data_IF_980288574812
#
_entry.id   IF_980288574812
#
_cell.length_a   1.000
_cell.length_b   1.000
_cell.length_c   1.000
_cell.angle_alpha   90.00
_cell.angle_beta   90.00
_cell.angle_gamma   90.00
#
_symmetry.space_group_name_H-M   'P 1'
#
loop_
_entity.id
_entity.type
_entity.pdbx_description
1 polymer ?
#
# COMPACT_ATOMS: atom_id res chain seq x y z
N UNK A 1 18.85 -25.56 -1.48
CA UNK A 1 17.90 -24.59 -0.77
C UNK A 1 18.87 -23.17 -1.39
N UNK A 2 18.21 -22.24 -2.28
CA UNK A 2 18.81 -21.17 -2.31
C UNK A 2 18.93 -20.12 -0.54
N UNK A 3 19.72 -19.83 -0.12
CA UNK A 3 19.73 -18.95 1.34
C UNK A 3 18.26 -17.90 1.39
N UNK A 4 18.26 -17.43 0.45
CA UNK A 4 17.24 -16.15 0.19
C UNK A 4 15.95 -16.56 0.18
N UNK A 5 15.54 -18.11 0.39
CA UNK A 5 14.40 -18.47 0.51
C UNK A 5 14.26 -18.91 1.89
N UNK A 6 16.28 -18.70 3.12
CA UNK A 6 15.24 -18.71 4.20
C UNK A 6 15.02 -17.44 4.95
N UNK A 7 15.21 -16.08 3.92
CA UNK A 7 14.81 -14.74 4.30
C UNK A 7 13.75 -14.16 3.78
N UNK A 8 13.48 -14.47 2.55
CA UNK A 8 12.05 -13.96 2.69
C UNK A 8 10.73 -14.93 2.41
N UNK A 9 10.63 -16.24 1.41
CA UNK A 9 9.70 -17.64 2.04
C UNK A 9 9.93 -18.90 2.38
N UNK A 10 9.99 -18.25 4.21
CA UNK A 10 10.33 -19.27 4.54
C UNK A 10 9.62 -20.31 4.91
N UNK A 11 8.53 -20.31 4.24
CA UNK A 11 7.11 -21.52 4.48
C UNK A 11 7.34 -22.66 3.72
N UNK A 12 6.88 -23.71 4.84
CA UNK A 12 7.21 -25.23 4.11
C UNK A 12 5.86 -25.92 3.54
N UNK A 13 4.95 -25.00 3.93
CA UNK A 13 3.70 -25.22 3.45
C UNK A 13 2.86 -24.50 2.80
N UNK A 14 1.63 -25.31 1.73
CA UNK A 14 0.70 -24.46 1.05
C UNK A 14 -0.46 -23.93 1.65
N UNK A 15 -0.85 -22.88 1.40
CA UNK A 15 -1.81 -22.40 2.18
C UNK A 15 -2.97 -22.94 2.56
N UNK A 16 -3.60 -23.89 1.52
CA UNK A 16 -4.24 -24.81 1.76
C UNK A 16 -4.41 -25.87 3.30
N UNK A 17 -3.04 -26.00 3.28
CA UNK A 17 -2.21 -26.90 4.81
C UNK A 17 -2.50 -26.13 5.55
N UNK A 18 -3.26 -24.68 5.74
CA UNK A 18 -2.97 -24.29 7.33
C UNK A 18 -3.85 -24.92 8.40
N UNK A 19 -5.22 -25.14 8.21
CA UNK A 19 -6.05 -25.90 9.37
C UNK A 19 -5.61 -27.69 9.41
N UNK A 20 -4.35 -28.15 8.50
CA UNK A 20 -4.26 -29.47 9.19
C UNK A 20 -2.74 -29.62 9.63
N UNK A 21 -1.72 -28.65 9.97
CA UNK A 21 -0.86 -28.54 10.09
C UNK A 21 -0.95 -27.40 11.33
N UNK A 22 -1.77 -26.60 11.72
CA UNK A 22 -1.97 -25.68 12.75
C UNK A 22 -1.58 -26.41 14.00
N UNK A 23 -0.83 -26.15 15.19
CA UNK A 23 -1.35 -27.06 16.58
C UNK A 23 -2.69 -26.34 16.94
N UNK A 24 -2.42 -27.30 17.82
CA UNK A 24 -4.15 -26.87 18.35
C UNK A 24 -4.04 -25.27 19.33
N UNK A 25 -3.28 -25.17 19.88
CA UNK A 25 -2.89 -23.36 20.54
C UNK A 25 -2.85 -22.44 19.22
N UNK A 26 -2.40 -22.84 18.14
CA UNK A 26 -2.63 -21.48 17.15
C UNK A 26 -4.16 -21.92 16.32
N UNK A 27 -4.35 -23.03 16.44
CA UNK A 27 -5.70 -23.01 15.69
C UNK A 27 -7.20 -21.98 16.72
N UNK A 28 -6.61 -22.71 17.98
CA UNK A 28 -7.80 -21.96 19.29
C UNK A 28 -7.17 -20.28 19.19
N UNK A 29 -5.94 -20.01 19.02
CA UNK A 29 -5.86 -18.65 18.95
C UNK A 29 -6.89 -17.68 17.88
N UNK A 30 -6.52 -18.82 16.60
CA UNK A 30 -7.15 -18.08 15.68
C UNK A 30 -8.37 -17.97 15.55
N UNK A 31 -9.12 -18.89 16.15
CA UNK A 31 -10.78 -19.07 16.48
C UNK A 31 -10.95 -17.73 17.32
N UNK A 32 -9.59 -17.75 18.55
CA UNK A 32 -10.69 -16.67 19.70
C UNK A 32 -10.46 -15.34 18.89
N UNK A 33 -9.26 -15.18 17.95
CA UNK A 33 -9.38 -13.63 17.08
C UNK A 33 -10.55 -13.35 16.36
N UNK A 34 -11.12 -14.44 15.90
CA UNK A 34 -12.45 -14.54 14.52
C UNK A 34 -13.54 -14.47 15.55
N UNK A 35 -13.82 -15.21 17.00
CA UNK A 35 -14.87 -15.15 17.14
C UNK A 35 -15.86 -14.33 17.46
N UNK A 36 -15.53 -12.57 18.27
CA UNK A 36 -16.31 -12.04 18.26
C UNK A 36 -16.79 -11.03 16.19
N UNK A 37 -16.22 -11.60 15.80
CA UNK A 37 -16.40 -10.66 14.30
C UNK A 37 -17.27 -11.84 13.50
N UNK A 38 -18.05 -10.53 13.09
CA UNK A 38 -18.81 -10.64 11.96
C UNK A 38 -18.49 -11.26 10.64
N UNK A 39 -18.23 -12.37 10.03
CA UNK A 39 -17.02 -12.74 8.65
C UNK A 39 -17.77 -11.80 7.66
N UNK A 40 -19.16 -11.38 7.60
CA UNK A 40 -20.31 -10.66 6.13
C UNK A 40 -19.74 -8.97 6.42
N UNK A 41 -19.42 -8.69 7.53
CA UNK A 41 -18.60 -7.36 7.51
C UNK A 41 -17.33 -6.73 7.53
N UNK A 42 -16.06 -8.36 8.06
CA UNK A 42 -15.36 -8.23 7.74
C UNK A 42 -14.50 -7.66 6.64
N UNK A 43 -13.56 -6.71 6.51
CA UNK A 43 -12.78 -6.28 5.69
C UNK A 43 -11.45 -5.62 6.01
N UNK A 44 -10.21 -6.50 5.53
CA UNK A 44 -9.20 -5.91 5.71
C UNK A 44 -8.93 -5.15 4.63
N UNK A 45 -8.55 -3.74 4.86
CA UNK A 45 -8.34 -2.74 4.20
C UNK A 45 -7.28 -2.00 3.70
N UNK A 46 -6.28 -2.65 4.00
CA UNK A 46 -4.73 -2.96 3.13
C UNK A 46 -3.84 -3.65 2.58
N UNK A 47 -4.28 -4.42 1.50
CA UNK A 47 -3.70 -6.00 0.91
C UNK A 47 -2.81 -4.98 -0.38
N UNK A 48 -1.74 -4.44 -0.50
CA UNK A 48 -0.66 -4.62 -1.88
C UNK A 48 -0.88 -5.54 -2.85
N UNK A 49 -1.35 -4.92 -3.93
CA UNK A 49 -1.23 -5.54 -4.76
C UNK A 49 0.52 -5.69 -5.85
N UNK A 50 1.26 -6.12 -6.08
CA UNK A 50 2.34 -6.48 -6.77
C UNK A 50 2.61 -6.86 -8.19
N UNK A 51 3.78 -6.22 -9.05
CA UNK A 51 3.30 -7.02 -10.50
C UNK A 51 4.91 -6.27 -10.84
N UNK A 52 4.97 -6.93 -11.64
CA UNK A 52 6.62 -6.30 -12.76
C UNK A 52 6.26 -5.93 -14.06
N UNK A 53 4.54 -6.42 -14.48
CA UNK A 53 3.94 -5.86 -15.58
C UNK A 53 4.23 -7.07 -16.62
N UNK A 54 4.33 -7.87 -15.83
CA UNK A 54 3.68 -9.24 -16.83
C UNK A 54 2.54 -10.11 -17.18
N UNK A 55 2.20 -10.50 -18.12
CA UNK A 55 1.31 -10.85 -18.11
C UNK A 55 -0.45 -9.70 -18.56
N UNK A 56 0.11 -8.47 -18.73
CA UNK A 56 -0.89 -7.40 -18.96
C UNK A 56 -0.99 -6.86 -17.84
N UNK A 57 -0.62 -6.69 -16.57
CA UNK A 57 -0.74 -5.52 -15.59
C UNK A 57 -0.23 -4.35 -15.70
N UNK A 58 0.21 -4.29 -16.51
CA UNK A 58 0.87 -2.68 -17.21
C UNK A 58 1.87 -2.35 -15.57
N UNK A 59 2.12 -3.15 -14.62
CA UNK A 59 2.78 -2.96 -13.35
C UNK A 59 4.22 -2.30 -13.60
N UNK A 60 5.02 -1.68 -13.15
CA UNK A 60 5.89 -1.15 -13.61
C UNK A 60 7.14 -1.72 -11.84
N UNK A 61 8.31 -2.17 -11.78
CA UNK A 61 9.15 -1.71 -10.83
C UNK A 61 10.63 -1.31 -11.49
N UNK A 62 11.19 -0.71 -10.80
CA UNK A 62 12.21 0.18 -11.09
C UNK A 62 13.35 -0.98 -11.69
N UNK A 63 14.10 -0.44 -13.05
CA UNK A 63 15.32 -1.48 -13.44
C UNK A 63 16.05 -1.44 -12.42
N UNK A 64 16.53 -1.03 -11.55
CA UNK A 64 17.78 -1.07 -10.60
C UNK A 64 17.53 -2.23 -9.97
N UNK A 65 16.37 -2.68 -9.73
CA UNK A 65 15.77 -4.47 -9.44
C UNK A 65 16.00 -5.76 -10.12
N UNK A 66 15.91 -4.84 -11.37
CA UNK A 66 16.37 -6.17 -12.42
C UNK A 66 17.50 -6.17 -12.67
N UNK A 67 18.52 -5.30 -12.70
CA UNK A 67 19.96 -5.30 -13.23
C UNK A 67 20.91 -5.58 -12.04
N UNK A 68 21.81 -6.88 -12.38
CA UNK A 68 22.61 -6.91 -11.96
C UNK A 68 24.10 -6.04 -11.52
N UNK A 69 23.82 -4.87 -12.15
CA UNK A 69 24.25 -3.94 -11.84
C UNK A 69 24.01 -3.07 -10.68
N UNK A 70 22.84 -3.39 -10.37
CA UNK A 70 23.10 -2.48 -8.96
C UNK A 70 22.67 -4.11 -8.01
N UNK A 71 23.43 -4.71 -7.17
CA UNK A 71 23.71 -6.23 -6.62
C UNK A 71 22.53 -6.13 -5.57
N UNK A 72 22.70 -4.99 -4.56
CA UNK A 72 21.88 -5.01 -3.69
C UNK A 72 20.26 -4.88 -3.73
N UNK A 73 19.68 -4.12 -4.78
CA UNK A 73 18.63 -3.59 -5.17
C UNK A 73 17.79 -5.77 -5.73
N UNK A 74 19.00 -6.02 -6.33
CA UNK A 74 18.96 -7.27 -7.31
C UNK A 74 18.54 -8.59 -6.12
N UNK A 75 19.16 -8.40 -4.92
CA UNK A 75 19.03 -9.28 -3.60
C UNK A 75 17.92 -8.81 -3.45
N UNK A 76 17.60 -8.03 -3.13
CA UNK A 76 16.16 -7.07 -2.45
C UNK A 76 15.06 -8.09 -3.19
N UNK A 77 15.00 -7.59 -4.55
CA UNK A 77 13.93 -8.04 -5.45
C UNK A 77 13.96 -9.40 -5.68
N UNK A 78 14.92 -10.55 -5.26
CA UNK A 78 15.05 -11.84 -4.76
C UNK A 78 14.47 -12.36 -3.89
N UNK A 79 14.77 -11.56 -2.58
CA UNK A 79 14.16 -11.81 -1.81
C UNK A 79 12.47 -11.47 -1.52
N UNK A 80 11.92 -10.43 -2.04
CA UNK A 80 9.92 -10.13 -2.31
C UNK A 80 9.67 -11.17 -3.57
N UNK A 81 10.52 -11.50 -4.62
CA UNK A 81 9.70 -13.18 -5.26
C UNK A 81 9.46 -14.27 -4.42
N UNK A 82 10.73 -14.48 -3.43
CA UNK A 82 10.99 -15.66 -2.51
C UNK A 82 9.53 -15.54 -1.30
N UNK A 83 9.76 -14.49 -0.48
CA UNK A 83 8.50 -13.97 0.08
C UNK A 83 6.45 -13.84 -0.45
N UNK A 84 7.03 -13.58 -1.74
CA UNK A 84 6.07 -13.50 -2.31
C UNK A 84 5.33 -14.62 -3.28
N UNK A 85 6.25 -15.75 -3.23
CA UNK A 85 6.20 -17.47 -3.73
C UNK A 85 6.07 -17.45 -4.97
N UNK A 86 6.77 -16.70 -5.74
CA UNK A 86 6.72 -16.44 -7.09
C UNK A 86 8.41 -17.26 -7.55
N UNK A 87 7.88 -17.49 -8.58
CA UNK A 87 8.84 -18.70 -8.91
C UNK A 87 9.55 -18.50 -10.26
N UNK A 88 8.94 -17.51 -11.39
CA UNK A 88 9.83 -17.26 -12.45
C UNK A 88 8.94 -15.80 -12.99
N UNK A 89 9.97 -14.98 -12.78
CA UNK A 89 10.02 -13.93 -13.63
C UNK A 89 9.27 -13.36 -14.59
N UNK A 90 8.79 -14.59 -15.86
CA UNK A 90 7.83 -14.53 -17.06
C UNK A 90 6.43 -14.64 -16.58
N UNK A 91 6.17 -15.12 -15.37
CA UNK A 91 4.34 -15.37 -14.70
C UNK A 91 4.67 -14.46 -13.72
N UNK A 92 5.49 -13.81 -13.18
CA UNK A 92 5.36 -13.22 -11.97
C UNK A 92 4.36 -12.51 -11.28
N UNK A 93 3.24 -12.02 -12.09
CA UNK A 93 2.09 -11.39 -11.60
C UNK A 93 1.08 -12.36 -11.62
N UNK A 94 0.91 -13.44 -12.32
CA UNK A 94 0.02 -14.04 -12.54
C UNK A 94 0.04 -15.23 -10.94
N UNK A 95 1.48 -15.52 -10.72
CA UNK A 95 1.71 -16.40 -9.71
C UNK A 95 2.03 -15.44 -8.48
N UNK A 96 1.62 -13.64 -8.36
CA UNK A 96 1.38 -13.62 -7.40
C UNK A 96 -0.11 -13.19 -7.15
N UNK A 97 -1.07 -13.19 -8.05
CA UNK A 97 -2.01 -13.10 -7.55
C UNK A 97 -2.95 -14.53 -7.03
N UNK A 98 -1.88 -15.94 -7.94
CA UNK A 98 -2.62 -16.96 -7.40
C UNK A 98 -2.25 -17.40 -6.13
N UNK A 99 -0.61 -17.06 -5.84
CA UNK A 99 -0.50 -17.06 -4.38
C UNK A 99 -1.11 -16.32 -3.48
N UNK A 100 -1.63 -15.15 -3.79
CA UNK A 100 -2.58 -14.44 -2.68
C UNK A 100 -4.23 -15.34 -2.62
N UNK A 101 -4.57 -15.16 -3.58
CA UNK A 101 -6.01 -15.92 -3.56
C UNK A 101 -5.95 -17.03 -3.19
N UNK A 102 -4.75 -17.78 -2.90
CA UNK A 102 -4.76 -18.95 -1.88
C UNK A 102 -4.64 -18.76 -0.41
N UNK A 103 -3.98 -17.42 -0.24
CA UNK A 103 -3.71 -17.01 1.32
C UNK A 103 -4.63 -17.07 2.03
N UNK A 104 -5.68 -15.74 0.94
CA UNK A 104 -6.82 -15.67 1.57
C UNK A 104 -8.08 -16.89 1.68
N UNK A 105 -8.08 -17.75 0.60
CA UNK A 105 -9.14 -18.35 0.68
C UNK A 105 -8.68 -19.86 1.21
N UNK A 106 -7.99 -20.06 1.93
CA UNK A 106 -7.16 -20.92 3.03
C UNK A 106 -7.57 -20.00 4.54
N UNK A 107 -8.08 -19.05 5.04
CA UNK A 107 -8.77 -18.51 6.06
C UNK A 107 -9.83 -19.02 6.20
N UNK A 108 -10.47 -19.81 7.19
CA UNK A 108 -11.99 -19.90 7.10
C UNK A 108 -12.79 -18.26 7.20
N UNK A 109 -13.26 -18.07 7.05
CA UNK A 109 -14.50 -16.88 7.30
C UNK A 109 -13.80 -15.37 7.23
N UNK A 110 -12.48 -15.34 5.79
CA UNK A 110 -12.01 -14.16 5.63
C UNK A 110 -11.90 -13.50 5.59
N UNK A 111 -13.64 -13.02 5.41
CA UNK A 111 -14.22 -11.62 4.92
C UNK A 111 -13.86 -11.18 3.66
N UNK A 112 -13.55 -9.74 3.54
CA UNK A 112 -13.13 -9.49 2.32
C UNK A 112 -11.55 -8.83 2.33
N UNK A 113 -10.88 -8.39 1.12
CA UNK A 113 -9.58 -7.44 1.22
C UNK A 113 -9.47 -6.32 0.40
N UNK A 114 -8.97 -5.09 1.27
CA UNK A 114 -9.21 -4.03 0.05
C UNK A 114 -7.74 -3.92 -0.96
N UNK A 115 -7.66 -4.14 -2.04
CA UNK A 115 -6.44 -4.35 -2.88
C UNK A 115 -6.21 -3.11 -3.36
N UNK A 116 -4.87 -2.73 -3.24
CA UNK A 116 -4.38 -1.11 -3.61
C UNK A 116 -3.67 -1.26 -4.85
N UNK A 117 -3.68 -0.28 -5.41
CA UNK A 117 -3.09 0.88 -6.60
C UNK A 117 -2.10 1.16 -5.74
N UNK A 118 -1.06 1.90 -6.68
CA UNK A 118 0.46 2.50 -5.81
C UNK A 118 0.81 3.51 -7.01
N UNK A 119 0.50 4.23 -7.31
CA UNK A 119 0.68 5.87 -8.34
C UNK A 119 2.45 5.33 -8.40
N UNK A 120 2.70 6.42 -9.62
CA UNK A 120 4.09 6.50 -9.40
C UNK A 120 4.95 7.77 -8.67
N UNK A 121 5.83 8.03 -8.96
CA UNK A 121 6.85 9.74 -8.05
C UNK A 121 6.34 10.23 -9.09
N UNK A 122 5.79 11.61 -8.77
CA UNK A 122 5.22 12.57 -9.65
C UNK A 122 6.12 14.04 -8.78
N UNK A 123 6.98 14.90 -10.01
CA UNK A 123 7.52 16.68 -9.46
C UNK A 123 6.18 16.84 -9.39
N UNK A 124 5.91 17.99 -8.93
CA UNK A 124 5.16 18.98 -8.89
C UNK A 124 5.13 20.17 -9.85
N UNK A 125 5.79 19.72 -10.90
CA UNK A 125 5.33 20.13 -12.28
C UNK A 125 4.07 19.41 -12.99
N UNK A 126 4.15 18.38 -12.02
CA UNK A 126 3.28 16.75 -13.11
C UNK A 126 4.07 15.97 -13.85
N UNK A 127 5.31 16.32 -13.86
CA UNK A 127 6.62 15.53 -14.54
C UNK A 127 6.97 14.14 -13.85
N UNK A 128 6.42 12.50 -13.98
CA UNK A 128 6.84 11.43 -13.66
C UNK A 128 8.53 11.36 -13.53
N UNK A 129 8.34 11.25 -12.50
CA UNK A 129 10.02 10.95 -11.63
C UNK A 129 9.98 9.13 -11.78
N UNK A 130 10.39 8.63 -12.74
CA UNK A 130 10.49 7.23 -12.71
C UNK A 130 11.61 6.34 -12.20
N UNK A 131 13.39 7.30 -11.83
CA UNK A 131 14.17 6.98 -11.47
C UNK A 131 13.43 7.04 -9.54
N UNK A 132 12.83 7.75 -9.46
CA UNK A 132 12.12 7.75 -7.79
C UNK A 132 11.26 6.65 -7.75
N UNK A 133 10.35 6.46 -8.89
CA UNK A 133 9.39 5.34 -8.83
C UNK A 133 9.97 3.92 -8.32
N UNK A 134 9.70 3.41 -7.45
CA UNK A 134 10.42 2.14 -6.86
C UNK A 134 9.59 0.72 -7.55
N UNK A 135 8.25 1.46 -7.32
CA UNK A 135 7.00 0.29 -8.48
C UNK A 135 5.83 1.15 -8.32
N UNK A 136 5.32 0.96 -8.87
CA UNK A 136 3.75 0.89 -9.42
C UNK A 136 2.83 -0.22 -9.82
N UNK A 137 1.62 0.32 -9.46
CA UNK A 137 0.50 -0.91 -9.68
C UNK A 137 -1.20 0.25 -10.22
N UNK A 138 -1.01 -0.24 -11.78
CA UNK A 138 -1.99 0.52 -12.17
C UNK A 138 -3.35 0.60 -11.20
N UNK A 139 -4.65 1.28 -11.48
CA UNK A 139 -5.77 1.56 -11.01
C UNK A 139 -6.59 0.52 -11.68
N UNK A 140 -6.58 0.58 -13.57
CA UNK A 140 -7.21 -0.78 -14.27
C UNK A 140 -6.46 -2.41 -13.76
N UNK A 141 -5.36 -2.94 -13.28
CA UNK A 141 -5.03 -3.81 -12.86
C UNK A 141 -5.85 -4.52 -11.37
N UNK A 142 -5.97 -3.32 -10.70
CA UNK A 142 -6.36 -3.78 -9.62
C UNK A 142 -8.11 -4.14 -9.70
N UNK A 143 -8.92 -2.94 -10.56
CA UNK A 143 -10.32 -3.37 -10.41
C UNK A 143 -10.32 -4.59 -11.41
N UNK A 144 -9.65 -4.93 -12.46
CA UNK A 144 -9.49 -5.98 -13.24
C UNK A 144 -9.42 -7.55 -11.90
N UNK A 145 -8.57 -7.11 -11.17
CA UNK A 145 -8.55 -8.53 -9.93
C UNK A 145 -9.84 -8.31 -9.09
N UNK A 146 -9.88 -6.99 -8.54
CA UNK A 146 -11.20 -7.47 -8.10
C UNK A 146 -12.35 -8.17 -8.71
N UNK A 147 -12.51 -7.57 -9.94
CA UNK A 147 -14.23 -8.31 -10.74
C UNK A 147 -13.72 -9.57 -10.93
N UNK A 148 -12.08 -10.40 -11.42
CA UNK A 148 -11.99 -11.71 -11.75
C UNK A 148 -12.42 -12.21 -10.22
N UNK A 149 -12.18 -11.63 -8.87
CA UNK A 149 -12.02 -12.28 -7.70
C UNK A 149 -13.15 -11.49 -6.44
N UNK A 150 -14.13 -11.58 -7.18
CA UNK A 150 -15.37 -10.59 -6.75
C UNK A 150 -15.77 -10.94 -5.16
N UNK A 151 -15.55 -12.50 -5.03
CA UNK A 151 -15.51 -12.90 -3.17
C UNK A 151 -14.80 -12.32 -2.30
N UNK A 152 -13.46 -12.12 -3.26
CA UNK A 152 -12.29 -12.09 -2.14
C UNK A 152 -12.06 -10.63 -1.95
N UNK A 153 -12.00 -9.68 -2.99
CA UNK A 153 -11.57 -8.37 -3.01
C UNK A 153 -12.31 -7.25 -3.58
N UNK A 154 -11.79 -6.24 -2.29
CA UNK A 154 -12.29 -4.75 -3.08
C UNK A 154 -11.54 -4.15 -3.67
N UNK A 155 -12.06 -3.16 -4.42
CA UNK A 155 -10.55 -2.34 -5.26
C UNK A 155 -10.95 -0.92 -4.56
N UNK A 156 -9.40 -0.29 -4.31
CA UNK A 156 -9.08 0.70 -3.81
C UNK A 156 -7.83 1.50 -4.50
N UNK A 157 -7.90 3.03 -5.05
CA UNK A 157 -7.01 3.74 -5.84
C UNK A 157 -6.11 3.98 -5.73
N UNK A 158 -4.97 4.28 -6.16
CA UNK A 158 -3.87 5.29 -5.70
C UNK A 158 -4.08 6.55 -7.06
N UNK A 159 -4.03 7.62 -6.36
CA UNK A 159 -3.64 8.78 -7.54
C UNK A 159 -3.03 9.93 -7.27
N UNK A 160 -1.35 10.17 -7.66
CA UNK A 160 -0.96 11.48 -7.07
C UNK A 160 -1.42 12.56 -7.47
N UNK A 161 -1.47 13.23 -6.41
CA UNK A 161 -2.23 15.14 -6.82
C UNK A 161 -1.30 15.71 -7.63
N UNK A 162 0.23 15.46 -7.74
CA UNK A 162 0.85 16.19 -8.80
C UNK A 162 0.57 15.65 -10.25
N UNK A 163 -0.06 14.67 -10.64
CA UNK A 163 -0.66 13.98 -12.03
C UNK A 163 -1.36 15.44 -12.45
N UNK A 164 -1.02 15.54 -13.89
CA UNK A 164 -1.68 16.83 -14.94
C UNK A 164 -3.10 16.60 -15.11
N UNK A 165 -3.36 15.06 -14.90
CA UNK A 165 -5.02 14.63 -14.82
C UNK A 165 -5.70 13.94 -13.61
N UNK A 166 -5.16 14.26 -12.39
CA UNK A 166 -5.24 13.87 -10.95
C UNK A 166 -6.98 13.87 -10.78
N UNK A 167 -7.62 15.10 -10.94
CA UNK A 167 -9.09 15.04 -10.57
C UNK A 167 -10.01 14.32 -11.91
N UNK A 168 -9.92 14.41 -13.05
CA UNK A 168 -10.03 13.49 -14.12
C UNK A 168 -10.20 12.09 -13.54
N UNK A 169 -8.70 11.36 -13.15
CA UNK A 169 -8.77 10.41 -13.02
C UNK A 169 -9.16 9.80 -11.76
N UNK A 170 -9.36 10.86 -10.58
CA UNK A 170 -10.63 10.42 -9.12
C UNK A 170 -11.78 10.67 -9.69
N UNK A 171 -12.30 10.95 -10.34
CA UNK A 171 -13.42 10.96 -10.84
C UNK A 171 -14.01 9.70 -11.96
N UNK A 172 -13.13 9.59 -13.04
CA UNK A 172 -13.00 8.45 -13.21
C UNK A 172 -13.25 7.01 -12.51
N UNK A 173 -12.48 6.67 -11.64
CA UNK A 173 -12.46 5.62 -10.46
C UNK A 173 -13.66 5.47 -9.99
N UNK A 174 -13.98 7.02 -9.49
CA UNK A 174 -15.06 7.47 -8.30
C UNK A 174 -16.51 6.48 -8.58
N UNK A 175 -16.53 7.04 -10.17
CA UNK A 175 -17.70 6.75 -10.97
C UNK A 175 -17.95 4.87 -11.22
N UNK A 176 -16.79 4.53 -10.82
CA UNK A 176 -16.08 3.09 -11.18
C UNK A 176 -16.70 2.13 -9.93
N UNK A 177 -17.07 3.35 -8.79
CA UNK A 177 -16.95 2.35 -7.43
C UNK A 177 -16.27 2.18 -6.73
N UNK A 178 -14.36 3.23 -7.03
CA UNK A 178 -13.74 3.26 -6.07
C UNK A 178 -14.14 4.44 -4.68
N UNK A 179 -13.78 3.81 -3.19
CA UNK A 179 -14.05 5.02 -2.32
C UNK A 179 -12.99 5.61 -1.54
N UNK A 180 -11.62 4.69 -1.93
CA UNK A 180 -10.65 5.01 -0.88
C UNK A 180 -9.00 4.92 -2.25
N UNK A 181 -8.25 6.02 -1.94
CA UNK A 181 -7.09 6.61 -2.69
C UNK A 181 -6.07 6.44 -1.49
N UNK A 182 -5.26 5.39 -1.50
CA UNK A 182 -3.94 5.14 -1.22
C UNK A 182 -2.88 6.29 -1.90
N UNK A 183 -2.43 6.60 -0.51
CA UNK A 183 -1.08 7.56 -0.88
C UNK A 183 0.35 6.70 0.08
N UNK A 184 1.61 6.77 -0.30
CA UNK A 184 2.30 6.49 0.67
C UNK A 184 3.19 7.63 0.14
N UNK A 185 3.25 8.67 0.60
CA UNK A 185 3.96 10.32 0.86
C UNK A 185 5.69 9.80 0.20
N UNK A 186 6.18 9.70 1.12
CA UNK A 186 7.37 9.22 1.23
C UNK A 186 8.02 8.84 0.23
N UNK A 187 7.65 7.88 -0.58
CA UNK A 187 7.66 7.59 -2.34
C UNK A 187 7.26 7.96 -2.93
N UNK A 188 5.91 8.21 -2.86
CA UNK A 188 5.18 8.76 -4.17
C UNK A 188 5.76 10.06 -4.60
N UNK A 189 6.60 10.97 -3.67
CA UNK A 189 7.11 12.29 -3.63
C UNK A 189 5.67 13.67 -3.81
N UNK A 190 4.53 12.76 -2.71
CA UNK A 190 3.83 14.05 -2.45
C UNK A 190 4.25 14.62 -1.09
N UNK A 191 3.57 15.61 -1.03
CA UNK A 191 3.47 16.92 0.17
C UNK A 191 2.16 16.88 0.52
N UNK A 192 1.48 16.52 1.60
CA UNK A 192 0.09 16.48 1.88
C UNK A 192 -0.08 18.02 2.58
N UNK A 193 0.76 18.35 2.84
CA UNK A 193 0.54 19.80 2.98
C UNK A 193 0.70 20.88 1.76
N UNK A 194 0.83 20.68 0.94
CA UNK A 194 1.21 21.12 -0.31
C UNK A 194 0.07 22.40 -1.02
N UNK A 195 -0.47 23.43 -0.94
CA UNK A 195 -1.27 24.02 -1.29
C UNK A 195 -1.88 23.69 -2.84
N UNK A 196 -1.13 23.19 -3.72
CA UNK A 196 -1.40 22.45 -4.78
C UNK A 196 -2.35 21.68 -4.80
N UNK A 197 -2.15 20.58 -3.72
CA UNK A 197 -3.18 19.44 -3.32
C UNK A 197 -4.40 20.16 -3.49
N UNK A 198 -4.83 21.17 -2.74
CA UNK A 198 -5.90 21.71 -2.52
C UNK A 198 -7.81 21.14 -3.38
N UNK A 199 -7.23 21.72 -4.64
CA UNK A 199 -8.04 21.37 -5.47
C UNK A 199 -8.60 19.86 -5.15
N UNK A 200 -7.12 18.80 -5.90
CA UNK A 200 -7.41 17.66 -5.11
C UNK A 200 -8.83 17.40 -4.02
N UNK A 201 -7.99 17.60 -2.77
CA UNK A 201 -8.68 17.49 -1.52
C UNK A 201 -10.11 17.98 -1.75
N UNK A 202 -10.52 19.06 -1.81
CA UNK A 202 -12.10 19.56 -2.48
C UNK A 202 -12.56 18.25 -4.00
N UNK A 203 -12.39 17.97 -4.59
CA UNK A 203 -12.35 16.84 -5.77
C UNK A 203 -12.79 15.57 -5.09
N UNK A 204 -12.03 14.94 -3.98
CA UNK A 204 -12.36 13.99 -2.84
C UNK A 204 -13.49 13.52 -1.88
N UNK A 205 -13.65 15.30 -1.46
CA UNK A 205 -14.44 15.43 -0.50
C UNK A 205 -16.27 15.81 -1.75
N UNK A 206 -15.82 15.69 -2.54
CA UNK A 206 -17.10 16.33 -3.39
C UNK A 206 -17.72 14.73 -3.84
N UNK A 207 -16.40 13.77 -4.03
CA UNK A 207 -16.67 12.11 -4.44
C UNK A 207 -17.31 11.59 -3.48
N UNK A 208 -17.19 11.87 -1.77
CA UNK A 208 -17.22 11.00 -0.66
C UNK A 208 -15.93 10.07 -0.34
N UNK A 209 -14.79 10.29 -1.02
CA UNK A 209 -13.67 9.71 -1.19
C UNK A 209 -13.33 9.58 0.10
N UNK A 210 -12.40 8.45 0.80
CA UNK A 210 -11.43 8.44 1.93
C UNK A 210 -10.08 8.60 1.40
N UNK A 211 -8.77 8.94 1.79
CA UNK A 211 -7.75 8.94 1.87
C UNK A 211 -7.15 8.12 2.64
N UNK A 212 -6.16 6.82 2.43
CA UNK A 212 -5.45 6.18 3.13
C UNK A 212 -4.16 6.54 2.86
N UNK A 213 -3.48 7.18 3.64
CA UNK A 213 -2.26 7.78 3.48
C UNK A 213 -0.99 6.49 4.25
N UNK A 214 -0.22 6.83 4.18
CA UNK A 214 1.02 6.29 5.29
C UNK A 214 1.15 7.24 5.98
N UNK A 215 1.52 6.97 6.91
CA UNK A 215 2.17 8.07 8.03
C UNK A 215 3.45 6.85 8.97
N UNK A 216 4.31 7.78 8.77
CA UNK A 216 5.66 7.75 9.57
C UNK A 216 7.00 7.23 8.54
N UNK A 217 7.36 6.73 9.33
CA UNK A 217 9.07 6.27 8.27
C UNK A 217 8.77 4.71 7.30
N UNK A 218 9.31 5.06 6.01
CA UNK A 218 8.74 3.85 4.92
C UNK A 218 10.53 3.13 4.93
N UNK A 219 10.03 1.65 5.72
CA UNK A 219 11.52 0.94 5.21
C UNK A 219 11.53 -0.01 4.31
N UNK A 220 10.40 -0.32 3.95
CA UNK A 220 10.03 -1.66 2.46
C UNK A 220 10.85 -0.59 1.08
N UNK A 221 10.02 0.47 1.10
CA UNK A 221 10.26 1.24 -0.37
C UNK A 221 11.45 2.08 -0.35
N UNK A 222 12.21 2.24 -1.72
CA UNK A 222 13.20 3.38 -1.66
C UNK A 222 12.66 4.94 -1.26
N UNK A 223 12.77 5.59 -0.10
CA UNK A 223 12.19 6.85 0.14
C UNK A 223 13.14 7.55 1.03
N UNK A 224 14.39 7.33 1.22
CA UNK A 224 15.59 8.04 2.45
C UNK A 224 15.72 9.42 1.92
N UNK A 225 15.50 10.10 0.95
CA UNK A 225 15.51 12.00 1.06
C UNK A 225 14.51 11.88 0.98
N UNK A 226 12.83 11.37 1.34
CA UNK A 226 11.86 12.37 1.71
C UNK A 226 10.70 11.29 2.05
N UNK A 227 11.61 11.00 3.02
CA UNK A 227 10.66 10.45 4.68
C UNK A 227 10.19 11.36 4.96
N UNK A 228 10.72 12.54 5.70
CA UNK A 228 9.63 13.74 6.06
C UNK A 228 8.31 13.43 5.69
N UNK A 229 8.14 13.56 4.17
CA UNK A 229 7.01 13.16 3.68
C UNK A 229 5.79 12.32 4.49
N UNK A 230 6.04 11.14 5.44
CA UNK A 230 5.89 10.46 5.90
C UNK A 230 4.94 11.46 7.43
N UNK A 231 5.65 12.85 7.67
CA UNK A 231 5.25 13.27 8.58
C UNK A 231 3.60 13.59 8.85
N UNK A 232 3.17 12.93 10.41
CA UNK A 232 2.03 13.01 10.57
C UNK A 232 1.40 14.33 10.22
N UNK A 233 1.97 15.17 10.90
CA UNK A 233 1.12 16.40 10.44
C UNK A 233 1.30 17.16 9.36
N UNK A 234 1.60 16.45 8.22
CA UNK A 234 1.37 17.21 6.51
C UNK A 234 0.38 16.50 6.53
N UNK A 235 -0.91 15.80 7.17
CA UNK A 235 -1.89 14.99 6.97
C UNK A 235 -3.07 16.68 7.78
N UNK A 236 -2.80 17.09 8.22
CA UNK A 236 -3.73 18.09 9.04
C UNK A 236 -4.13 19.04 7.71
N UNK A 237 -3.50 19.45 6.58
CA UNK A 237 -4.19 19.77 5.29
C UNK A 237 -5.64 19.17 4.89
N UNK A 238 -5.60 17.61 4.63
CA UNK A 238 -6.20 17.42 4.33
C UNK A 238 -7.66 17.34 5.02
N UNK A 239 -7.36 16.85 6.07
CA UNK A 239 -8.73 17.22 7.75
C UNK A 239 -8.96 18.46 7.42
N UNK A 240 -8.26 19.61 7.50
CA UNK A 240 -8.84 20.80 7.44
C UNK A 240 -9.86 20.67 5.99
N UNK A 241 -9.57 20.33 5.08
CA UNK A 241 -10.43 20.60 3.86
C UNK A 241 -11.27 19.57 3.71
N UNK A 242 -11.71 18.72 5.31
CA UNK A 242 -12.94 18.05 5.53
C UNK A 242 -12.38 16.24 4.79
N UNK A 243 -11.39 16.36 4.20
CA UNK A 243 -11.12 14.64 4.03
C UNK A 243 -11.16 13.62 5.10
N UNK A 244 -11.93 12.65 4.94
CA UNK A 244 -11.80 11.42 5.89
C UNK A 244 -10.18 10.82 5.70
N UNK A 245 -9.53 11.02 6.61
CA UNK A 245 -8.10 10.43 6.16
C UNK A 245 -8.33 8.96 7.65
N UNK A 246 -7.73 8.14 6.73
CA UNK A 246 -6.91 6.95 7.61
C UNK A 246 -4.82 7.07 7.67
N UNK A 247 -4.83 6.70 8.62
CA UNK A 247 -3.33 6.98 8.60
C UNK A 247 -2.90 5.40 9.21
N UNK A 248 -2.13 4.73 8.23
CA UNK A 248 -1.79 3.77 8.15
C UNK A 248 -0.33 2.66 9.29
N UNK A 249 -0.96 2.12 9.30
CA UNK A 249 -0.01 1.43 11.02
C UNK A 249 0.41 2.34 12.09
N UNK A 250 -0.86 3.31 11.73
CA UNK A 250 -0.89 4.64 13.22
C UNK A 250 0.47 5.18 13.54
N UNK A 251 1.11 5.32 12.00
CA UNK A 251 2.39 6.04 11.78
C UNK A 251 3.27 5.98 12.82
N UNK A 252 3.31 3.92 13.64
CA UNK A 252 3.95 3.62 14.59
C UNK A 252 5.48 3.44 14.32
N UNK A 253 6.14 4.12 13.06
CA UNK A 253 7.71 3.95 13.17
C UNK A 253 8.13 5.22 12.67
N UNK A 254 9.34 4.85 13.43
CA UNK A 254 10.29 6.43 13.40
C UNK A 254 9.74 7.74 13.96
N UNK A 255 10.65 8.46 13.62
CA UNK A 255 10.69 10.09 14.17
C UNK A 255 10.57 10.90 13.14
N UNK A 256 9.68 11.85 13.46
CA UNK A 256 9.75 13.51 12.07
C UNK A 256 9.77 14.71 13.34
N UNK A 257 10.60 15.77 12.47
CA UNK A 257 9.97 16.95 12.87
C UNK A 257 8.53 17.61 13.26
N UNK A 258 8.39 18.54 14.78
CA UNK A 258 7.44 18.39 14.92
C UNK A 258 7.36 19.98 14.75
N UNK A 259 6.85 20.73 13.01
CA UNK A 259 6.98 21.74 12.89
C UNK A 259 5.95 22.52 13.63
N UNK A 260 5.13 22.34 14.08
CA UNK A 260 4.42 22.91 15.07
C UNK A 260 4.53 23.72 16.17
N UNK A 261 5.98 23.14 17.17
CA UNK A 261 6.65 23.23 17.98
C UNK A 261 7.37 24.62 17.79
N UNK A 262 7.78 25.24 18.69
CA UNK A 262 8.76 26.72 18.49
C UNK A 262 10.04 25.96 18.47
N UNK A 263 10.54 24.84 19.28
CA UNK A 263 12.01 24.52 18.79
C UNK A 263 12.10 23.45 18.12
N UNK A 264 11.10 22.85 16.73
CA UNK A 264 11.17 22.16 16.02
C UNK A 264 11.98 20.39 16.22
N UNK A 265 11.56 20.45 17.80
CA UNK A 265 12.03 19.07 18.15
C UNK A 265 11.66 17.64 17.19
N UNK A 266 12.63 16.81 17.08
CA UNK A 266 12.24 15.22 16.44
C UNK A 266 11.32 14.53 17.60
N UNK A 267 10.09 14.13 16.62
CA UNK A 267 9.06 13.45 17.93
C UNK A 267 9.22 11.92 17.19
N UNK A 268 8.29 11.17 18.62
CA UNK A 268 7.87 10.08 17.80
C UNK A 268 6.93 9.68 16.84
N UNK A 269 7.09 9.70 15.46
CA UNK A 269 5.40 9.27 14.60
C UNK A 269 4.18 9.20 15.28
N UNK A 270 4.37 8.19 16.31
CA UNK A 270 2.91 7.98 16.80
C UNK A 270 2.47 8.61 17.57
N UNK A 271 3.64 9.59 18.26
CA UNK A 271 3.09 10.77 18.90
C UNK A 271 2.24 11.58 18.47
N UNK A 272 3.02 12.29 17.30
CA UNK A 272 2.59 13.34 16.31
C UNK A 272 1.14 13.04 15.48
N UNK A 273 0.87 11.60 15.29
CA UNK A 273 -0.32 10.75 15.03
C UNK A 273 -1.46 11.11 16.31
N UNK A 274 -1.24 10.61 17.11
CA UNK A 274 -1.94 10.94 18.12
C UNK A 274 -2.63 12.39 18.19
N UNK A 275 -1.80 13.28 18.33
CA UNK A 275 -2.11 15.10 18.14
C UNK A 275 -3.43 15.48 17.41
N UNK A 276 -2.68 14.38 15.97
CA UNK A 276 -3.87 14.82 14.94
C UNK A 276 -5.56 14.25 15.30
N UNK A 277 -5.68 12.65 16.41
CA UNK A 277 -6.70 12.52 16.52
C UNK A 277 -7.51 13.07 17.95
N UNK A 278 -6.66 14.09 18.85
CA UNK A 278 -7.18 15.01 19.56
C UNK A 278 -7.77 16.06 19.48
N UNK A 279 -7.34 17.05 17.77
CA UNK A 279 -8.10 17.66 17.32
C UNK A 279 -9.21 17.92 16.81
#
# INVERSE_FOLDING_TARGET
>A
MCLIHQIGGAFKHKPEELDSNLSQKASDLIKRAFDPLDPTQLVDHHVHLAGIGVGGSNAFINQKMLSWKHPFHRLKFKVYMSAAGVEAETNADTEFISRLTRLVSGIKDHGKHRILGFDKNYRRDGTVDLEKTEFYVPNEYVFRIAEQHAGLFLPNISVNPYRPDALQELERWARRGARVVKWLPNAMGIDPSDPQCDSFYQKMKELDLILLSHGGEEKAVEAEEDQKLGNPLLLRRPLEAGVKVIVAHCAGLGTNEDFEATDKTQVDNFDLFMRLMDD
#
